data_IF_285745781518
#
_entry.id   IF_285745781518
#
_cell.length_a   1.000
_cell.length_b   1.000
_cell.length_c   1.000
_cell.angle_alpha   90.00
_cell.angle_beta   90.00
_cell.angle_gamma   90.00
#
_symmetry.space_group_name_H-M   'P 1'
#
loop_
_entity.id
_entity.type
_entity.pdbx_description
1 polymer ?
#
# COMPACT_ATOMS: atom_id res chain seq x y z
N UNK A 1 20.42 -19.86 27.04
CA UNK A 1 20.17 -18.43 27.72
C UNK A 1 20.47 -16.92 27.48
N UNK A 2 19.90 -16.27 27.72
CA UNK A 2 19.75 -14.88 26.72
C UNK A 2 21.15 -14.20 27.21
N UNK A 3 21.68 -13.11 26.29
CA UNK A 3 21.84 -11.82 26.28
C UNK A 3 22.06 -10.90 24.92
N UNK A 4 21.01 -10.29 24.37
CA UNK A 4 21.55 -9.17 23.23
C UNK A 4 20.84 -8.11 23.92
N UNK A 5 21.78 -7.12 25.07
CA UNK A 5 21.57 -6.42 25.87
C UNK A 5 21.31 -4.71 24.40
N UNK A 6 19.74 -4.73 24.86
CA UNK A 6 19.81 -2.81 24.38
C UNK A 6 20.46 -2.16 23.18
N UNK A 7 19.46 -2.66 22.06
CA UNK A 7 19.59 -1.09 21.48
C UNK A 7 18.23 0.01 21.72
N UNK A 8 19.35 1.02 22.80
CA UNK A 8 18.79 2.52 22.76
C UNK A 8 18.66 3.02 21.42
N UNK A 9 17.05 3.70 21.04
CA UNK A 9 17.06 4.97 20.73
C UNK A 9 16.72 4.61 19.01
N UNK A 10 15.36 3.49 18.83
CA UNK A 10 15.03 3.75 17.44
C UNK A 10 13.50 4.52 17.21
N UNK A 11 13.24 5.73 17.98
CA UNK A 11 12.41 6.74 17.45
C UNK A 11 12.36 6.95 16.00
N UNK A 12 11.47 5.79 15.19
CA UNK A 12 11.23 5.60 13.84
C UNK A 12 11.54 4.97 12.88
N UNK A 13 10.79 4.08 12.66
CA UNK A 13 10.85 2.53 11.91
C UNK A 13 11.93 1.55 12.39
N UNK A 14 11.40 0.76 13.43
CA UNK A 14 11.92 -1.05 13.34
C UNK A 14 11.85 -1.52 12.05
N UNK A 15 13.01 -1.02 11.15
CA UNK A 15 13.86 -2.42 10.25
C UNK A 15 13.41 -3.88 10.75
N UNK A 16 12.35 -4.12 11.06
CA UNK A 16 12.45 -5.72 12.11
C UNK A 16 12.44 -6.76 10.82
N UNK A 17 13.73 -7.18 10.82
CA UNK A 17 14.08 -8.82 11.23
C UNK A 17 13.75 -9.56 9.65
N UNK A 18 14.55 -9.54 8.66
CA UNK A 18 14.29 -10.63 7.66
C UNK A 18 13.31 -11.58 7.38
N UNK A 19 11.83 -11.07 7.38
CA UNK A 19 11.04 -11.66 7.05
C UNK A 19 10.78 -11.89 5.37
N UNK A 20 10.48 -13.17 5.09
CA UNK A 20 10.35 -13.28 3.57
C UNK A 20 9.12 -12.95 3.47
N UNK A 21 9.38 -11.94 2.38
CA UNK A 21 8.05 -10.73 1.94
C UNK A 21 7.80 -11.72 0.47
N UNK A 22 6.51 -12.28 0.67
CA UNK A 22 6.01 -13.36 0.06
C UNK A 22 4.96 -12.25 -0.48
N UNK A 23 4.94 -12.55 -2.24
CA UNK A 23 4.08 -11.44 -2.90
C UNK A 23 2.70 -12.61 -3.62
N UNK A 24 1.86 -12.61 -3.70
CA UNK A 24 0.70 -13.09 -4.90
C UNK A 24 1.38 -12.34 -6.43
N UNK A 25 0.44 -12.71 -7.25
CA UNK A 25 0.82 -12.39 -8.57
C UNK A 25 -0.35 -11.02 -8.93
N UNK A 26 -1.41 -11.38 -8.34
CA UNK A 26 -2.31 -10.11 -7.71
C UNK A 26 -1.57 -8.79 -6.57
N UNK A 27 -1.11 -9.00 -5.97
CA UNK A 27 -0.14 -7.91 -4.94
C UNK A 27 1.42 -6.91 -5.76
N UNK A 28 1.84 -7.54 -6.92
CA UNK A 28 2.99 -7.61 -7.98
C UNK A 28 2.21 -6.84 -8.65
N UNK A 29 1.04 -6.96 -9.65
CA UNK A 29 0.83 -6.39 -10.53
C UNK A 29 -0.49 -5.12 -10.26
N UNK A 30 -0.93 -5.29 -8.94
CA UNK A 30 -1.41 -4.20 -8.24
C UNK A 30 -0.30 -3.30 -7.84
N UNK A 31 0.82 -3.26 -7.52
CA UNK A 31 2.27 -2.52 -6.86
C UNK A 31 2.76 -2.00 -8.14
N UNK A 32 2.85 -2.78 -9.35
CA UNK A 32 3.19 -2.03 -10.82
C UNK A 32 2.18 -1.16 -10.76
N UNK A 33 1.15 -1.12 -11.01
CA UNK A 33 0.01 -0.43 -11.60
C UNK A 33 0.20 1.10 -10.63
N UNK A 34 0.84 0.97 -9.28
CA UNK A 34 0.66 2.03 -7.93
C UNK A 34 2.24 2.42 -8.39
N UNK A 35 3.01 2.01 -9.28
CA UNK A 35 4.24 2.21 -9.66
C UNK A 35 4.38 3.57 -10.63
N UNK A 36 3.49 2.65 -11.90
CA UNK A 36 2.62 4.03 -13.03
C UNK A 36 2.41 4.75 -12.63
N UNK A 37 1.18 5.09 -11.82
CA UNK A 37 0.71 6.36 -11.10
C UNK A 37 0.75 6.21 -9.41
N UNK A 38 1.22 7.13 -9.46
CA UNK A 38 1.87 7.79 -8.04
C UNK A 38 1.10 7.93 -7.26
N UNK A 39 -0.46 8.05 -7.11
CA UNK A 39 -1.39 8.17 -6.79
C UNK A 39 -2.65 7.28 -7.60
N UNK A 40 -3.45 6.31 -6.38
CA UNK A 40 -4.75 6.03 -6.76
C UNK A 40 -5.54 6.41 -6.54
N UNK A 41 -7.11 6.62 -6.22
CA UNK A 41 -8.43 6.50 -5.50
C UNK A 41 -8.47 5.68 -4.56
N UNK A 42 -9.07 5.68 -3.43
CA UNK A 42 -9.51 4.91 -2.70
C UNK A 42 -10.80 5.42 -1.82
N UNK A 43 -11.83 4.68 -1.56
CA UNK A 43 -12.84 5.35 -1.08
C UNK A 43 -13.00 4.14 0.03
N UNK A 44 -13.88 4.54 1.52
CA UNK A 44 -13.96 3.46 2.92
C UNK A 44 -15.82 3.29 2.01
N UNK A 45 -16.50 2.03 2.55
CA UNK A 45 -17.30 1.40 2.23
C UNK A 45 -17.14 0.02 3.43
N UNK A 46 -18.19 0.39 4.58
CA UNK A 46 -18.40 -0.60 5.42
C UNK A 46 -17.02 -1.14 6.13
N UNK A 47 -16.34 0.22 6.39
CA UNK A 47 -15.14 0.17 7.16
C UNK A 47 -13.91 -0.19 6.49
N UNK A 48 -14.38 -0.82 5.02
CA UNK A 48 -13.23 -1.46 3.96
C UNK A 48 -12.64 -0.63 3.14
N UNK A 49 -11.43 -0.38 2.93
CA UNK A 49 -11.03 0.37 1.88
C UNK A 49 -11.74 -0.30 0.27
N UNK A 50 -12.07 1.01 -0.36
CA UNK A 50 -12.51 0.21 -1.43
C UNK A 50 -11.51 1.00 -2.73
N UNK A 51 -11.43 0.28 -3.68
CA UNK A 51 -10.72 0.28 -5.19
C UNK A 51 -11.73 1.15 -6.05
N UNK A 52 -12.78 2.32 -6.40
CA UNK A 52 -12.96 2.43 -7.20
C UNK A 52 -13.54 1.75 -8.87
N UNK A 53 -12.50 1.89 -9.45
CA UNK A 53 -12.74 1.50 -10.76
C UNK A 53 -12.07 -0.17 -10.68
N UNK A 54 -12.00 -1.05 -9.58
CA UNK A 54 -12.12 -2.18 -9.52
C UNK A 54 -12.57 -2.74 -8.73
N UNK A 55 -13.84 -2.60 -8.09
CA UNK A 55 -14.09 -3.22 -6.93
C UNK A 55 -13.78 -4.73 -6.39
N UNK A 56 -13.95 -4.92 -5.36
CA UNK A 56 -13.21 -6.69 -4.83
C UNK A 56 -12.21 -6.67 -4.65
N UNK A 57 -11.28 -5.61 -4.30
CA UNK A 57 -9.76 -5.61 -4.13
C UNK A 57 -10.01 -5.03 -2.76
N UNK A 58 -11.02 -5.14 -1.87
CA UNK A 58 -10.81 -4.95 -0.28
C UNK A 58 -9.72 -5.72 0.39
N UNK A 59 -9.63 -6.82 0.54
CA UNK A 59 -8.86 -7.36 0.83
C UNK A 59 -7.27 -7.48 0.39
N UNK A 60 -7.50 -7.53 -1.02
CA UNK A 60 -5.53 -6.91 -1.51
C UNK A 60 -5.20 -5.71 -1.07
N UNK A 61 -6.31 -4.38 -1.10
CA UNK A 61 -5.40 -3.03 -0.37
C UNK A 61 -5.37 -3.80 1.13
N UNK A 62 -5.98 -4.13 2.18
CA UNK A 62 -5.69 -4.25 3.15
C UNK A 62 -4.57 -5.07 3.46
N UNK A 63 -3.95 -6.12 2.60
CA UNK A 63 -3.10 -6.73 2.93
C UNK A 63 -1.81 -6.45 2.59
N UNK A 64 -1.84 -5.18 1.27
CA UNK A 64 -0.99 -4.66 0.79
C UNK A 64 -0.24 -2.90 1.93
N UNK A 65 -1.61 -2.89 2.71
CA UNK A 65 -1.33 -1.61 3.86
C UNK A 65 -1.20 -2.46 5.09
N UNK A 66 -1.33 -3.44 5.60
CA UNK A 66 -0.81 -3.94 6.45
C UNK A 66 0.76 -4.68 6.33
N UNK A 67 1.64 -5.21 4.86
CA UNK A 67 2.63 -5.31 4.63
C UNK A 67 3.13 -3.86 4.67
N UNK A 68 2.70 -2.92 5.21
CA UNK A 68 3.63 -1.60 4.94
C UNK A 68 3.80 -1.15 3.34
N UNK A 69 3.34 -1.92 2.47
CA UNK A 69 3.56 -1.39 0.56
C UNK A 69 3.04 -0.46 0.35
N UNK A 70 1.74 0.18 0.67
CA UNK A 70 1.01 1.09 0.18
C UNK A 70 0.59 2.02 1.76
N UNK A 71 0.12 2.95 1.04
CA UNK A 71 -0.62 4.33 2.31
C UNK A 71 -2.04 4.45 1.81
N UNK A 72 -2.68 4.26 3.02
CA UNK A 72 -3.94 5.30 2.74
C UNK A 72 -4.24 6.21 2.97
N UNK A 73 -4.52 7.40 2.72
CA UNK A 73 -4.47 8.47 3.06
C UNK A 73 -6.04 9.63 3.02
N UNK A 74 -6.54 8.98 3.35
CA UNK A 74 -8.25 10.20 3.79
C UNK A 74 -8.56 11.30 3.78
N UNK A 75 -7.29 11.99 3.85
CA UNK A 75 -7.38 13.31 4.41
C UNK A 75 -7.02 14.11 2.96
N UNK A 76 -6.37 13.48 2.20
CA UNK A 76 -5.94 13.61 0.69
C UNK A 76 -6.81 13.03 -0.53
N UNK A 77 -7.95 13.46 -0.58
CA UNK A 77 -8.62 13.45 -1.97
C UNK A 77 -8.23 13.63 -3.33
N UNK A 78 -8.23 13.04 -4.34
CA UNK A 78 -7.59 13.12 -5.65
C UNK A 78 -8.23 14.44 -6.29
N UNK A 79 -8.10 15.57 -6.45
CA UNK A 79 -8.90 16.83 -6.82
C UNK A 79 -9.07 16.60 -8.33
N UNK A 80 -8.30 16.10 -9.16
CA UNK A 80 -8.81 15.87 -10.63
C UNK A 80 -9.29 14.23 -10.97
N UNK A 81 -10.21 13.66 -9.89
CA UNK A 81 -10.24 12.40 -10.06
C UNK A 81 -11.87 12.81 -9.81
N UNK A 82 -12.48 12.61 -10.85
CA UNK A 82 -14.43 12.21 -10.92
C UNK A 82 -15.08 11.27 -11.56
N UNK A 83 -15.07 10.14 -10.61
CA UNK A 83 -16.07 9.24 -10.50
C UNK A 83 -17.10 9.55 -10.13
N UNK A 84 -18.47 8.65 -10.10
CA UNK A 84 -19.89 9.03 -9.40
C UNK A 84 -19.46 8.14 -8.15
N UNK A 85 -18.93 6.66 -7.80
CA UNK A 85 -18.13 5.77 -7.21
C UNK A 85 -17.35 6.66 -6.15
N UNK A 86 -16.59 7.40 -6.63
CA UNK A 86 -15.63 8.31 -5.86
C UNK A 86 -16.30 9.55 -5.27
N UNK A 87 -16.73 10.31 -5.74
CA UNK A 87 -17.48 11.87 -5.63
C UNK A 87 -18.75 11.57 -4.74
N UNK A 88 -19.55 10.24 -4.60
CA UNK A 88 -20.16 10.22 -4.00
C UNK A 88 -20.15 9.74 -2.64
N UNK A 89 -18.79 9.10 -2.43
CA UNK A 89 -18.53 8.59 -0.80
C UNK A 89 -17.65 9.65 -0.39
N UNK A 90 -18.88 9.61 1.13
CA UNK A 90 -18.55 10.50 2.23
C UNK A 90 -16.75 10.33 2.26
N UNK A 91 -16.50 9.57 2.58
CA UNK A 91 -14.92 9.41 3.13
C UNK A 91 -14.40 8.71 1.91
N UNK A 92 -13.26 9.48 0.98
CA UNK A 92 -12.55 9.82 -0.18
C UNK A 92 -11.16 9.70 0.36
N UNK A 93 -9.93 9.46 -0.38
CA UNK A 93 -8.70 9.58 -0.31
C UNK A 93 -7.95 9.26 -1.73
N UNK A 94 -6.70 9.31 -1.28
CA UNK A 94 -5.52 8.48 -2.04
C UNK A 94 -5.02 7.82 -1.20
N UNK A 95 -4.59 6.40 -2.27
CA UNK A 95 -3.35 5.84 -1.92
C UNK A 95 -2.04 6.14 -2.68
N UNK A 96 -1.05 5.32 -2.27
CA UNK A 96 0.37 6.22 -2.53
C UNK A 96 1.08 4.60 -2.11
N UNK A 97 2.15 4.16 -2.76
CA UNK A 97 3.56 3.21 -2.16
C UNK A 97 4.45 3.70 -1.08
N UNK A 98 4.07 3.67 0.03
CA UNK A 98 5.54 3.74 0.52
C UNK A 98 6.68 3.71 0.23
N UNK A 99 7.42 4.24 1.26
CA UNK A 99 8.99 3.90 0.56
C UNK A 99 9.54 2.40 0.73
N UNK A 100 9.10 1.66 1.18
CA UNK A 100 9.05 -0.07 1.59
C UNK A 100 8.57 -0.05 0.32
N UNK A 101 7.13 -0.08 -0.55
CA UNK A 101 6.52 -0.68 -1.43
C UNK A 101 7.45 -0.58 -3.08
N UNK A 102 8.23 1.24 -2.87
CA UNK A 102 8.69 1.52 -3.89
C UNK A 102 9.91 0.49 -4.04
N UNK A 103 10.66 0.49 -2.60
CA UNK A 103 12.01 -0.84 -2.63
C UNK A 103 11.55 -1.66 -3.07
N UNK A 104 10.62 -2.48 -2.72
CA UNK A 104 10.02 -3.99 -2.94
C UNK A 104 10.03 -3.49 -4.68
N UNK A 105 8.96 -2.86 -5.41
CA UNK A 105 8.89 -2.57 -6.47
C UNK A 105 9.81 -2.82 -7.55
N UNK A 106 10.90 -1.74 -7.24
CA UNK A 106 12.48 -1.42 -7.85
C UNK A 106 13.08 -3.11 -7.81
N UNK A 107 13.10 -3.73 -6.53
CA UNK A 107 13.56 -5.07 -6.25
C UNK A 107 13.46 -6.08 -7.18
N UNK A 108 11.86 -6.25 -7.53
CA UNK A 108 11.09 -6.98 -8.78
C UNK A 108 11.59 -6.87 -10.25
N UNK A 109 11.48 -5.08 -10.57
CA UNK A 109 12.07 -4.57 -11.99
C UNK A 109 13.52 -5.78 -11.95
N UNK A 110 14.43 -5.19 -10.75
CA UNK A 110 16.00 -5.69 -11.16
C UNK A 110 15.90 -7.07 -10.96
N UNK A 111 15.10 -8.19 -10.93
CA UNK A 111 15.29 -9.89 -10.54
C UNK A 111 14.45 -9.82 -11.92
N UNK A 112 14.41 -9.16 -12.41
CA UNK A 112 13.16 -9.31 -13.78
C UNK A 112 11.74 -10.49 -13.74
N UNK A 113 11.03 -10.55 -12.25
CA UNK A 113 9.68 -10.79 -11.59
C UNK A 113 9.08 -10.80 -12.45
N UNK A 114 8.19 -11.02 -13.46
CA UNK A 114 7.35 -10.59 -14.53
C UNK A 114 5.76 -11.08 -14.00
#
# INVERSE_FOLDING_TARGET
>A
MSKCESCGGCSGGCSGCGLELELTEEEICFLRRLGECAFLPVIQEKEAPVFPEEPGKELLLQILEKKGLISLDYDKPLKDYHTPAYDASPVRGSMALTKRGQDVLELMEYQGVR
#
